data_IF_471124645127
#
_entry.id   IF_471124645127
#
_cell.length_a   1.000
_cell.length_b   1.000
_cell.length_c   1.000
_cell.angle_alpha   90.00
_cell.angle_beta   90.00
_cell.angle_gamma   90.00
#
_symmetry.space_group_name_H-M   'P 1'
#
loop_
_entity.id
_entity.type
_entity.pdbx_description
1 polymer ?
#
# COMPACT_ATOMS: atom_id res chain seq x y z
N UNK A 1 5.26 4.80 0.20
CA UNK A 1 4.30 5.10 1.36
C UNK A 1 3.78 5.96 0.98
N UNK A 2 4.36 7.36 1.08
CA UNK A 2 4.11 9.01 1.50
C UNK A 2 3.72 9.26 0.39
N UNK A 3 3.49 8.28 -0.88
CA UNK A 3 3.44 9.00 -2.35
C UNK A 3 2.18 8.23 -2.91
N UNK A 4 1.83 7.01 -2.32
CA UNK A 4 0.32 6.21 -2.42
C UNK A 4 -1.07 7.60 -2.13
N UNK A 5 -1.57 8.29 -2.50
CA UNK A 5 -2.91 8.57 -2.03
C UNK A 5 -3.90 8.80 -3.20
N UNK A 6 -5.14 9.49 -2.96
CA UNK A 6 -6.45 9.14 -3.54
C UNK A 6 -6.32 10.31 -4.21
N UNK A 7 -6.20 10.22 -5.71
CA UNK A 7 -5.95 11.26 -6.67
C UNK A 7 -7.27 12.27 -6.40
N UNK A 8 -8.17 11.74 -6.48
CA UNK A 8 -9.86 12.40 -7.25
C UNK A 8 -10.24 12.95 -5.71
N UNK A 9 -10.10 12.26 -4.47
CA UNK A 9 -10.90 12.98 -3.35
C UNK A 9 -10.13 13.24 -2.67
N UNK A 10 -9.32 14.41 -1.74
CA UNK A 10 -8.30 14.79 -0.76
C UNK A 10 -8.76 14.32 0.48
N UNK A 11 -9.70 14.44 1.01
CA UNK A 11 -10.30 14.56 2.39
C UNK A 11 -10.90 12.81 2.73
N UNK A 12 -9.99 11.89 2.07
CA UNK A 12 -10.21 10.59 2.10
C UNK A 12 -9.42 10.54 3.48
N UNK A 13 -9.77 9.48 4.37
CA UNK A 13 -9.34 8.92 5.47
C UNK A 13 -7.78 7.98 5.89
N UNK A 14 -7.68 6.97 4.35
CA UNK A 14 -6.41 6.43 4.25
C UNK A 14 -5.83 7.80 3.15
N UNK A 15 -4.61 8.13 3.61
CA UNK A 15 -3.34 9.09 3.13
C UNK A 15 -2.24 8.99 4.07
N UNK A 16 -1.00 9.31 3.03
CA UNK A 16 0.15 9.60 3.61
C UNK A 16 0.40 9.91 5.18
N UNK A 17 -0.31 10.48 5.21
CA UNK A 17 -0.49 11.32 6.99
C UNK A 17 -0.96 10.30 7.71
N UNK A 18 -1.18 9.11 7.69
CA UNK A 18 -1.53 7.79 8.53
C UNK A 18 0.01 7.48 9.58
N UNK A 19 0.39 6.92 8.09
CA UNK A 19 1.62 6.57 8.63
C UNK A 19 2.95 7.62 9.14
N UNK A 20 2.53 8.71 8.45
CA UNK A 20 3.40 9.58 8.77
C UNK A 20 3.52 9.93 10.35
N UNK A 21 2.67 9.97 10.67
CA UNK A 21 2.04 10.63 12.11
C UNK A 21 2.77 9.45 13.35
N UNK A 22 2.34 8.02 12.95
CA UNK A 22 2.50 7.06 13.36
C UNK A 22 4.14 6.90 13.70
N UNK A 23 4.87 6.84 12.34
CA UNK A 23 5.81 6.93 12.64
C UNK A 23 6.89 8.14 12.95
N UNK A 24 6.31 9.45 13.31
CA UNK A 24 6.79 10.29 13.52
C UNK A 24 6.50 9.95 15.33
N UNK A 25 5.86 9.31 16.01
CA UNK A 25 5.67 8.71 17.25
C UNK A 25 6.33 8.39 17.57
N UNK A 26 6.71 7.26 16.66
CA UNK A 26 7.48 6.19 16.96
C UNK A 26 8.96 6.68 17.65
N UNK A 27 9.24 7.76 16.25
CA UNK A 27 11.02 8.23 16.30
C UNK A 27 10.71 9.41 18.03
N UNK A 28 10.08 10.05 18.07
CA UNK A 28 10.12 10.55 19.33
C UNK A 28 10.25 9.96 20.72
N UNK A 29 9.62 8.30 20.84
CA UNK A 29 9.47 7.39 21.68
C UNK A 29 10.71 6.36 21.81
N UNK A 30 11.84 6.79 20.57
CA UNK A 30 13.34 6.46 20.16
C UNK A 30 12.44 4.83 20.21
N UNK A 31 11.14 3.93 19.79
CA UNK A 31 10.75 3.52 19.42
C UNK A 31 11.75 2.19 17.83
N UNK A 32 12.17 3.30 17.05
CA UNK A 32 12.25 3.03 15.83
C UNK A 32 13.85 2.03 15.58
N UNK A 33 14.92 2.89 16.76
CA UNK A 33 16.02 2.25 17.05
C UNK A 33 15.46 0.68 17.50
N UNK A 34 15.25 0.19 17.89
CA UNK A 34 14.79 -1.21 18.23
C UNK A 34 13.97 -2.15 17.55
N UNK A 35 13.70 -1.84 16.41
CA UNK A 35 12.74 -2.51 15.53
C UNK A 35 13.84 -3.07 14.42
N UNK A 36 13.42 -4.06 13.88
CA UNK A 36 14.26 -4.98 12.62
C UNK A 36 13.67 -4.35 11.45
N UNK A 37 14.38 -4.10 10.32
CA UNK A 37 13.83 -3.93 8.92
C UNK A 37 12.83 -4.80 8.33
N UNK A 38 12.01 -4.27 8.09
CA UNK A 38 10.87 -5.06 7.08
C UNK A 38 11.57 -5.73 6.16
N UNK A 39 11.46 -6.99 5.83
CA UNK A 39 11.77 -8.00 4.10
C UNK A 39 10.87 -7.70 3.20
N UNK A 40 11.30 -7.27 1.86
CA UNK A 40 10.29 -7.33 1.45
C UNK A 40 9.57 -8.81 0.83
N UNK A 41 8.61 -8.86 0.59
CA UNK A 41 8.02 -9.96 0.18
C UNK A 41 8.07 -10.39 -1.19
N UNK A 42 8.27 -11.68 -1.87
CA UNK A 42 8.27 -12.02 -3.24
C UNK A 42 6.89 -12.09 -3.76
N UNK A 43 7.18 -12.60 -5.13
CA UNK A 43 5.98 -12.92 -6.19
C UNK A 43 5.19 -14.05 -5.85
N UNK A 44 6.70 -15.27 -5.78
CA UNK A 44 6.11 -16.52 -5.16
C UNK A 44 4.80 -16.98 -3.67
N UNK A 45 5.45 -15.67 -3.05
CA UNK A 45 4.88 -15.84 -1.84
C UNK A 45 2.88 -15.46 -1.94
N UNK A 46 3.12 -14.56 -2.47
CA UNK A 46 1.94 -13.32 -2.82
C UNK A 46 1.27 -14.39 -3.72
N UNK A 47 1.58 -15.57 -4.27
CA UNK A 47 0.91 -16.61 -4.82
C UNK A 47 0.21 -17.97 -3.95
N UNK A 48 0.62 -17.34 -2.98
CA UNK A 48 0.45 -18.70 -1.94
C UNK A 48 -1.27 -17.75 -1.55
N UNK A 49 -1.45 -16.68 -1.74
CA UNK A 49 -3.09 -15.72 -0.87
C UNK A 49 -3.67 -15.21 -2.39
N UNK A 50 -3.37 -15.07 -3.55
CA UNK A 50 -3.72 -14.44 -4.49
C UNK A 50 -3.28 -15.04 -5.65
N UNK A 51 -4.59 -14.97 -6.43
CA UNK A 51 -4.20 -15.62 -7.99
C UNK A 51 -3.20 -14.52 -8.63
N UNK A 52 -2.46 -15.78 -9.50
CA UNK A 52 -1.67 -14.89 -10.41
C UNK A 52 -2.01 -13.93 -11.35
N UNK A 53 -3.03 -14.14 -12.12
CA UNK A 53 -4.02 -12.80 -12.50
C UNK A 53 -4.22 -11.64 -12.17
N UNK A 54 -4.13 -11.95 -10.70
CA UNK A 54 -4.71 -10.97 -9.52
C UNK A 54 -3.48 -10.15 -9.89
N UNK A 55 -2.18 -10.77 -9.22
CA UNK A 55 -1.05 -9.68 -8.96
C UNK A 55 -0.49 -9.47 -9.96
N UNK A 56 -0.69 -10.09 -11.53
CA UNK A 56 -0.39 -9.39 -12.32
C UNK A 56 -1.41 -8.05 -13.23
N UNK A 57 -2.49 -7.97 -13.08
CA UNK A 57 -3.36 -6.84 -12.58
C UNK A 57 -2.98 -5.83 -12.35
N UNK A 58 -2.68 -6.38 -10.46
CA UNK A 58 -1.96 -4.97 -9.68
C UNK A 58 -0.29 -4.82 -10.24
N UNK A 59 0.09 -5.22 -10.77
CA UNK A 59 1.07 -4.81 -11.31
C UNK A 59 1.26 -3.77 -12.86
N UNK A 60 0.23 -4.25 -13.49
CA UNK A 60 -0.26 -3.48 -14.97
C UNK A 60 -0.60 -2.46 -14.08
N UNK A 61 -1.38 -1.93 -12.79
CA UNK A 61 -1.54 -0.62 -13.18
C UNK A 61 -1.48 0.57 -12.47
N UNK A 62 0.41 0.05 -12.17
CA UNK A 62 1.60 1.34 -12.26
C UNK A 62 1.68 1.63 -13.47
N UNK A 63 1.28 1.15 -14.66
CA UNK A 63 1.69 1.85 -15.64
C UNK A 63 -0.03 2.39 -16.91
N UNK A 64 -0.89 1.92 -16.20
CA UNK A 64 -2.34 2.53 -15.85
C UNK A 64 -2.35 4.51 -15.80
N UNK A 65 -3.14 5.00 -16.83
CA UNK A 65 -3.33 6.35 -16.94
C UNK A 65 -4.52 6.37 -15.55
N UNK A 66 -4.33 8.08 -15.08
CA UNK A 66 -5.72 8.36 -13.90
C UNK A 66 -6.88 7.64 -14.27
N UNK A 67 -7.48 7.85 -15.30
CA UNK A 67 -8.81 7.25 -16.00
C UNK A 67 -8.90 5.91 -15.99
N UNK A 68 -7.80 5.23 -16.03
CA UNK A 68 -7.88 3.54 -15.83
C UNK A 68 -7.99 3.35 -14.83
N UNK A 69 -7.38 4.11 -13.55
CA UNK A 69 -7.00 3.57 -12.38
C UNK A 69 -8.11 4.50 -11.52
N UNK A 70 -9.33 4.98 -12.21
CA UNK A 70 -10.19 5.22 -11.61
C UNK A 70 -11.42 4.46 -11.80
N UNK A 71 -11.53 3.36 -13.26
CA UNK A 71 -12.37 2.94 -13.30
C UNK A 71 -11.57 1.75 -12.66
N UNK A 72 -10.66 1.36 -12.62
CA UNK A 72 -10.03 0.10 -11.99
C UNK A 72 -10.63 -0.04 -10.57
N UNK A 73 -10.57 0.87 -9.67
CA UNK A 73 -10.95 1.30 -8.40
C UNK A 73 -12.39 0.90 -8.35
N UNK A 74 -13.28 1.58 -9.19
CA UNK A 74 -14.42 1.35 -9.06
C UNK A 74 -14.87 -0.35 -9.51
N UNK A 75 -14.05 -0.93 -9.83
CA UNK A 75 -14.43 -2.60 -9.78
C UNK A 75 -13.90 -3.36 -7.98
N UNK A 76 -13.73 -2.64 -7.27
CA UNK A 76 -13.83 -3.07 -5.95
C UNK A 76 -14.14 -1.95 -4.66
N UNK A 77 -14.80 -2.33 -3.58
CA UNK A 77 -15.81 -1.62 -2.62
C UNK A 77 -14.68 -0.85 -1.90
N UNK A 78 -14.51 0.31 -1.86
CA UNK A 78 -13.98 1.03 -0.74
C UNK A 78 -12.19 1.06 -0.92
N UNK A 79 -11.61 0.85 -2.37
CA UNK A 79 -10.38 1.03 -2.81
C UNK A 79 -10.24 1.82 -3.95
N UNK A 80 -8.56 2.46 -3.59
CA UNK A 80 -8.66 3.39 -4.62
C UNK A 80 -7.04 3.00 -5.51
N UNK A 81 -6.75 3.17 -6.47
CA UNK A 81 -5.64 2.71 -6.85
C UNK A 81 -4.74 3.96 -7.32
N UNK A 82 -3.12 3.64 -7.47
CA UNK A 82 -2.68 5.39 -7.83
C UNK A 82 -1.03 4.77 -8.77
N UNK A 83 -0.82 5.54 -9.64
CA UNK A 83 0.22 5.43 -10.27
C UNK A 83 1.45 5.43 -9.69
N UNK A 84 1.09 5.81 -8.66
CA UNK A 84 2.61 5.28 -7.17
C UNK A 84 2.54 3.81 -7.12
N UNK A 85 2.91 2.96 -7.80
CA UNK A 85 3.34 1.18 -7.68
C UNK A 85 3.73 1.40 -6.27
N UNK A 86 3.27 0.78 -5.28
CA UNK A 86 3.46 0.38 -4.24
C UNK A 86 4.31 -0.71 -4.82
N UNK A 87 5.86 -0.84 -5.51
CA UNK A 87 7.06 -1.75 -5.45
C UNK A 87 6.04 -2.94 -4.96
N UNK A 88 6.25 -4.09 -5.61
CA UNK A 88 6.00 -5.47 -5.27
C UNK A 88 6.12 -6.12 -3.68
N UNK A 89 6.36 -5.19 -3.40
CA UNK A 89 6.93 -5.25 -1.45
C UNK A 89 5.73 -4.85 -0.57
N UNK A 90 4.55 -5.04 -1.35
CA UNK A 90 3.80 -4.24 -0.11
C UNK A 90 1.78 -4.90 -0.67
N UNK A 91 1.90 -5.70 -1.56
CA UNK A 91 0.94 -6.44 -2.49
C UNK A 91 -0.12 -6.60 -0.98
N UNK A 92 0.06 -6.98 -0.20
CA UNK A 92 -0.55 -7.50 0.89
C UNK A 92 -1.96 -6.44 2.04
N UNK A 93 -1.10 -5.08 1.43
CA UNK A 93 -1.76 -3.98 2.66
C UNK A 93 -3.67 -3.09 1.38
N UNK A 94 -3.73 -3.89 0.67
CA UNK A 94 -4.88 -3.87 -0.07
C UNK A 94 -6.28 -4.10 0.32
N UNK A 95 -6.05 -5.05 1.10
CA UNK A 95 -7.52 -5.59 1.82
C UNK A 95 -6.99 -5.63 3.17
N UNK A 96 -6.07 -5.29 4.29
CA UNK A 96 -5.75 -5.39 5.53
C UNK A 96 -5.02 -4.25 6.09
N UNK A 97 -5.55 -3.40 6.67
CA UNK A 97 -5.11 -2.32 7.86
C UNK A 97 -3.61 -2.95 7.96
N UNK A 98 -2.96 -1.24 7.62
CA UNK A 98 -2.23 -0.56 8.47
C UNK A 98 -1.27 -1.67 9.90
N UNK A 99 -1.15 -2.82 10.17
CA UNK A 99 -0.42 -3.55 11.17
C UNK A 99 0.47 -4.32 10.91
N UNK A 100 1.52 -4.36 10.10
CA UNK A 100 2.19 -4.80 9.13
C UNK A 100 3.73 -4.37 9.05
N UNK A 101 3.80 -3.12 9.82
CA UNK A 101 5.24 -2.13 9.52
C UNK A 101 5.72 -1.51 11.16
N UNK A 102 4.91 -1.87 11.66
CA UNK A 102 5.78 -1.40 13.01
C UNK A 102 5.21 -3.24 14.08
N UNK A 103 6.64 -3.27 14.99
CA UNK A 103 6.76 -4.21 15.84
C UNK A 103 7.10 -6.20 15.02
N UNK A 104 8.10 -6.41 14.26
CA UNK A 104 9.26 -7.44 15.53
C UNK A 104 9.82 -6.56 16.38
#
# INVERSE_FOLDING_TARGET
MLKHKHEWFIEEQESPRRIQQAFHRCVEENLVSRCIRAIPINEDDLTLVHDKWYIEKIKQSCHMSNRELYTLSGEYDGVFFNRVCLSLRLLDNLHYDLLNYVLL
#
